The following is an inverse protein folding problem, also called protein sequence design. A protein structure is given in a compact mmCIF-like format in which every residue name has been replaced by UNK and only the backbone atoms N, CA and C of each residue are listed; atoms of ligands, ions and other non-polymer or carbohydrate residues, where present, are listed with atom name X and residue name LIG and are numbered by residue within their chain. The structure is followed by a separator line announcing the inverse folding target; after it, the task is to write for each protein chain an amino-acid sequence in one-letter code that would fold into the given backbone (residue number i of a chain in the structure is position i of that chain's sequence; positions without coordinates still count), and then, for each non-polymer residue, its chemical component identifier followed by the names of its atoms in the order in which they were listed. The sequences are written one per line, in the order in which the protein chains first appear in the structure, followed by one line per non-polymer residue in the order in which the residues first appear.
data_IF_805188545440
#
_entry.id   IF_805188545440
#
_cell.length_a   1.000
_cell.length_b   1.000
_cell.length_c   1.000
_cell.angle_alpha   90.00
_cell.angle_beta   90.00
_cell.angle_gamma   90.00
#
_symmetry.space_group_name_H-M   'P 1'
#
loop_
_entity.id
_entity.type
_entity.pdbx_description
1 polymer ?
#
# COMPACT_ATOMS: atom_id res chain seq x y z
N UNK A 1 -31.62 52.33 -13.77
CA UNK A 1 -30.60 52.53 -13.10
C UNK A 1 -30.38 51.55 -11.92
N UNK A 2 -30.05 50.53 -12.27
CA UNK A 2 -29.63 48.81 -10.99
C UNK A 2 -28.01 49.11 -10.99
N UNK A 3 -27.68 49.08 -9.68
CA UNK A 3 -26.82 49.10 -8.80
C UNK A 3 -26.17 47.50 -9.31
N UNK A 4 -24.80 47.59 -9.05
CA UNK A 4 -24.39 46.29 -9.19
C UNK A 4 -23.81 45.49 -7.84
N UNK A 5 -24.33 44.44 -7.61
CA UNK A 5 -24.02 43.20 -6.35
C UNK A 5 -22.47 42.95 -6.38
N UNK A 6 -21.92 43.26 -5.31
CA UNK A 6 -20.83 43.08 -4.54
C UNK A 6 -19.85 42.02 -4.73
N UNK A 7 -18.56 41.98 -5.55
CA UNK A 7 -18.07 40.16 -5.10
C UNK A 7 -17.93 39.66 -3.68
N UNK A 8 -17.48 38.28 -3.11
CA UNK A 8 -17.62 37.88 -2.16
C UNK A 8 -16.35 37.62 -1.63
N UNK A 9 -15.52 38.68 -0.11
CA UNK A 9 -14.68 38.82 -0.10
C UNK A 9 -13.48 37.28 0.21
N UNK A 10 -12.34 37.40 0.33
CA UNK A 10 -11.35 36.64 0.05
C UNK A 10 -10.86 36.74 1.21
N UNK A 11 -10.73 35.12 2.08
CA UNK A 11 -10.21 35.00 3.46
C UNK A 11 -8.85 34.86 3.41
N UNK A 12 -8.30 35.77 4.20
CA UNK A 12 -6.58 35.46 3.98
C UNK A 12 -6.91 34.74 5.21
N UNK A 13 -5.45 33.77 5.05
CA UNK A 13 -4.72 33.07 6.07
C UNK A 13 -4.05 34.27 6.72
N UNK A 14 -3.61 34.26 8.24
CA UNK A 14 -2.50 34.57 8.74
C UNK A 14 -1.66 33.40 8.93
N UNK A 15 -0.94 33.26 8.78
CA UNK A 15 0.67 32.47 9.21
C UNK A 15 1.15 33.09 10.11
N UNK A 16 1.08 32.83 11.34
CA UNK A 16 2.07 33.02 12.47
C UNK A 16 3.09 32.58 12.25
N UNK A 17 4.54 32.76 11.96
CA UNK A 17 5.52 32.46 12.22
C UNK A 17 6.10 32.91 13.36
N UNK A 18 6.93 32.15 14.27
CA UNK A 18 7.90 32.69 15.62
C UNK A 18 8.45 33.23 15.20
N UNK A 19 8.65 34.73 15.42
CA UNK A 19 10.06 35.28 15.03
C UNK A 19 11.42 34.96 15.85
N UNK A 20 12.25 34.51 16.27
CA UNK A 20 13.56 34.17 16.57
C UNK A 20 14.10 35.79 16.31
N UNK A 21 14.99 36.08 17.70
CA UNK A 21 16.11 37.33 17.92
C UNK A 21 16.80 37.44 17.35
N UNK A 22 16.96 38.33 16.34
CA UNK A 22 17.84 38.90 15.52
C UNK A 22 18.88 39.78 16.51
N UNK A 23 20.63 39.63 16.34
CA UNK A 23 21.26 40.37 17.01
C UNK A 23 21.35 41.99 16.83
N UNK A 24 22.07 42.75 17.06
CA UNK A 24 22.02 44.21 16.76
C UNK A 24 22.68 44.42 15.20
N UNK A 25 23.37 43.55 14.49
CA UNK A 25 24.22 43.76 13.77
C UNK A 25 23.84 42.59 12.89
N UNK A 26 22.37 42.38 12.72
CA UNK A 26 21.72 41.50 11.31
C UNK A 26 21.86 40.02 11.20
N UNK A 27 22.35 39.89 12.54
CA UNK A 27 23.10 38.21 12.01
C UNK A 27 22.37 37.34 12.65
N UNK A 28 21.66 35.93 12.10
CA UNK A 28 21.24 35.28 13.01
C UNK A 28 22.28 34.37 14.00
N UNK A 29 22.14 34.10 15.27
CA UNK A 29 22.93 33.31 15.94
C UNK A 29 22.89 32.01 16.01
N UNK A 30 24.33 31.02 15.56
CA UNK A 30 23.64 29.35 15.89
C UNK A 30 23.54 29.23 16.92
N UNK A 31 22.63 28.16 16.68
CA UNK A 31 22.25 27.36 17.75
C UNK A 31 23.37 26.96 18.30
N UNK A 32 23.54 26.91 20.14
CA UNK A 32 24.27 26.14 20.74
C UNK A 32 25.05 24.86 20.76
N UNK A 33 25.94 23.70 20.73
CA UNK A 33 26.17 22.44 20.49
C UNK A 33 25.42 21.74 21.50
N UNK A 34 24.68 20.71 20.78
CA UNK A 34 23.98 19.71 22.14
C UNK A 34 24.92 18.45 22.71
N UNK A 35 25.00 18.77 24.05
CA UNK A 35 26.06 18.12 24.89
C UNK A 35 25.33 16.43 24.39
N UNK A 36 25.80 15.99 24.13
CA UNK A 36 25.62 14.47 24.19
C UNK A 36 25.56 13.76 25.57
N UNK A 37 24.26 13.86 26.20
CA UNK A 37 24.12 12.89 27.24
C UNK A 37 23.36 11.60 27.25
N UNK A 38 24.18 10.80 26.79
CA UNK A 38 24.04 9.47 26.84
C UNK A 38 23.84 8.77 28.52
N UNK A 39 22.41 8.08 27.97
CA UNK A 39 21.71 7.42 28.71
C UNK A 39 21.24 6.01 27.88
N UNK A 40 21.65 5.07 28.00
CA UNK A 40 21.69 3.83 27.58
C UNK A 40 20.23 3.47 28.07
N UNK A 41 19.20 3.63 26.91
CA UNK A 41 17.83 2.69 27.29
C UNK A 41 18.50 1.51 26.72
N UNK A 42 18.54 0.28 27.18
CA UNK A 42 18.63 -1.10 26.90
C UNK A 42 16.93 -1.15 26.25
N UNK A 43 17.75 -1.26 24.93
CA UNK A 43 16.62 -1.65 23.94
C UNK A 43 16.34 -3.23 24.40
N UNK A 44 15.19 -3.91 24.73
CA UNK A 44 14.35 -4.84 24.78
C UNK A 44 14.72 -5.54 22.73
N UNK A 45 15.52 -6.09 22.23
CA UNK A 45 15.52 -6.86 21.11
C UNK A 45 14.81 -7.49 21.06
N UNK A 46 13.53 -7.53 20.60
CA UNK A 46 12.29 -8.51 19.74
C UNK A 46 13.16 -9.54 18.72
N UNK A 47 13.22 -10.69 19.55
CA UNK A 47 14.21 -11.67 18.81
C UNK A 47 12.51 -12.63 17.42
N UNK A 48 12.66 -12.33 16.13
CA UNK A 48 11.72 -12.57 15.91
C UNK A 48 12.11 -13.76 14.47
N UNK A 49 13.49 -14.09 14.80
CA UNK A 49 14.25 -15.06 13.45
C UNK A 49 15.63 -15.64 14.29
N UNK A 50 14.96 -16.70 14.61
CA UNK A 50 15.60 -17.99 15.16
C UNK A 50 15.01 -18.94 14.14
N UNK A 51 15.87 -19.81 13.08
CA UNK A 51 15.37 -20.68 12.83
C UNK A 51 15.67 -22.26 13.89
N UNK A 52 15.33 -23.02 14.31
CA UNK A 52 15.25 -23.92 14.97
C UNK A 52 16.07 -25.10 14.54
N UNK A 53 17.18 -25.20 14.74
CA UNK A 53 18.40 -26.58 15.03
C UNK A 53 17.31 -27.70 14.72
N UNK A 54 16.92 -28.12 14.39
CA UNK A 54 16.43 -29.87 14.53
C UNK A 54 17.88 -30.59 14.22
N UNK A 55 17.98 -31.64 15.41
CA UNK A 55 19.10 -32.36 15.49
C UNK A 55 18.98 -34.23 14.25
N UNK A 56 19.82 -34.20 13.60
CA UNK A 56 19.97 -35.08 13.17
C UNK A 56 19.57 -36.70 13.71
N UNK A 57 19.08 -37.68 13.48
CA UNK A 57 18.95 -39.00 13.72
C UNK A 57 18.96 -39.66 12.47
N UNK A 58 20.08 -40.89 12.09
CA UNK A 58 20.07 -41.46 10.75
C UNK A 58 19.15 -42.50 11.28
N UNK A 59 18.03 -43.32 10.49
CA UNK A 59 17.76 -44.52 10.22
C UNK A 59 16.97 -44.53 9.25
N UNK A 60 17.27 -45.37 8.23
CA UNK A 60 16.77 -45.82 7.35
C UNK A 60 16.34 -47.73 7.99
N UNK A 61 15.55 -48.56 7.16
CA UNK A 61 15.32 -48.29 6.05
C UNK A 61 13.77 -48.95 5.41
N UNK A 62 12.95 -48.86 4.49
CA UNK A 62 11.90 -49.35 3.91
C UNK A 62 11.55 -48.92 2.87
N UNK A 63 11.46 -49.72 1.34
CA UNK A 63 10.77 -49.45 0.13
C UNK A 63 9.35 -49.44 0.53
N UNK A 64 8.69 -48.42 0.36
CA UNK A 64 6.77 -49.29 -0.27
C UNK A 64 6.66 -48.34 -1.10
N UNK A 65 6.46 -48.65 -2.64
CA UNK A 65 6.15 -47.90 -3.66
C UNK A 65 4.17 -48.01 -3.01
N UNK A 66 4.05 -46.69 -2.84
CA UNK A 66 2.61 -45.95 -2.85
C UNK A 66 2.50 -44.99 -3.81
N UNK A 67 1.37 -45.13 -4.75
CA UNK A 67 1.29 -44.29 -5.65
C UNK A 67 0.59 -42.91 -4.77
N UNK A 68 1.47 -41.82 -4.81
CA UNK A 68 1.15 -40.83 -4.25
C UNK A 68 1.37 -39.93 -5.06
N UNK A 69 -0.59 -39.56 -5.36
CA UNK A 69 -0.11 -38.46 -6.05
C UNK A 69 0.24 -37.37 -5.31
N UNK A 70 1.32 -36.95 -6.34
CA UNK A 70 2.29 -35.89 -5.55
C UNK A 70 1.20 -34.36 -5.27
N UNK A 71 0.55 -34.35 -3.88
CA UNK A 71 0.02 -32.85 -3.35
C UNK A 71 0.99 -31.97 -4.10
N UNK A 72 0.54 -31.45 -4.92
CA UNK A 72 1.23 -29.86 -5.57
C UNK A 72 1.19 -29.09 -4.66
N UNK A 73 2.20 -29.27 -3.92
CA UNK A 73 2.82 -28.28 -2.79
C UNK A 73 1.95 -26.57 -3.02
N UNK A 74 1.08 -25.97 -3.16
CA UNK A 74 0.56 -24.67 -3.08
C UNK A 74 1.97 -23.70 -3.07
N UNK A 75 2.30 -22.79 -3.90
CA UNK A 75 3.29 -22.13 -3.29
C UNK A 75 3.30 -21.36 -2.25
N UNK A 76 3.74 -21.41 -1.34
CA UNK A 76 4.40 -20.37 -0.48
C UNK A 76 4.11 -18.95 -0.76
N UNK A 77 3.16 -17.94 -0.81
CA UNK A 77 3.02 -16.76 -1.38
C UNK A 77 2.77 -15.93 0.30
N UNK A 78 3.49 -15.47 0.03
CA UNK A 78 3.91 -14.12 1.26
C UNK A 78 3.78 -12.89 1.21
N UNK A 79 2.74 -11.94 0.86
CA UNK A 79 2.64 -10.54 0.33
C UNK A 79 2.72 -9.81 1.25
N UNK A 80 3.41 -8.52 1.08
CA UNK A 80 3.10 -7.31 2.27
C UNK A 80 2.56 -6.42 0.85
N UNK A 81 1.59 -6.13 2.15
CA UNK A 81 0.55 -4.67 1.59
C UNK A 81 1.41 -3.61 2.25
N UNK A 82 1.11 -2.43 1.60
CA UNK A 82 2.01 -1.30 2.17
C UNK A 82 1.24 0.29 0.86
N UNK A 83 0.44 0.61 1.56
CA UNK A 83 0.15 2.30 0.46
C UNK A 83 0.22 3.54 1.39
N UNK A 84 0.24 4.28 0.85
CA UNK A 84 -0.17 6.04 1.10
C UNK A 84 1.19 6.50 1.73
N UNK A 85 2.79 5.72 1.63
CA UNK A 85 4.00 6.42 1.84
C UNK A 85 4.23 7.58 1.77
N UNK A 86 3.67 8.87 0.80
CA UNK A 86 3.65 9.96 0.70
C UNK A 86 5.28 10.43 0.67
N UNK A 87 6.01 9.91 0.09
CA UNK A 87 7.39 10.57 0.16
C UNK A 87 8.00 10.37 1.35
N UNK A 88 7.40 9.23 2.62
CA UNK A 88 8.10 9.31 3.51
C UNK A 88 9.54 7.94 3.96
N UNK A 89 10.11 9.18 3.10
CA UNK A 89 11.51 7.85 3.39
C UNK A 89 11.87 6.61 3.82
N UNK A 90 12.00 7.26 5.50
CA UNK A 90 12.29 6.29 6.80
C UNK A 90 11.46 5.17 6.60
N UNK A 91 9.78 5.37 6.00
CA UNK A 91 9.18 3.88 5.52
C UNK A 91 9.67 3.04 4.12
N UNK A 92 10.25 3.81 3.34
CA UNK A 92 10.42 3.23 1.99
C UNK A 92 11.97 2.23 2.60
N UNK A 93 12.79 2.68 3.49
CA UNK A 93 14.01 1.94 4.10
C UNK A 93 13.36 0.83 4.60
N UNK A 94 12.38 0.78 5.85
CA UNK A 94 11.62 -0.15 6.39
C UNK A 94 10.83 -1.30 5.38
N UNK A 95 10.70 -0.49 4.38
CA UNK A 95 10.03 -1.97 3.26
C UNK A 95 10.91 -2.61 2.84
N UNK A 96 12.30 -1.67 2.40
CA UNK A 96 13.74 -2.70 1.53
C UNK A 96 14.06 -3.14 2.47
N UNK A 97 14.48 -2.87 4.07
CA UNK A 97 14.85 -4.16 5.23
C UNK A 97 13.83 -5.13 5.17
N UNK A 98 12.54 -5.01 5.04
CA UNK A 98 11.98 -6.39 5.20
C UNK A 98 11.53 -7.05 3.78
N UNK A 99 11.37 -7.01 2.98
CA UNK A 99 10.92 -7.13 1.61
C UNK A 99 11.52 -8.56 1.01
N UNK A 100 13.02 -9.14 1.48
CA UNK A 100 13.33 -10.22 1.81
C UNK A 100 12.56 -11.17 2.38
N UNK A 101 12.07 -11.11 3.17
CA UNK A 101 11.08 -11.82 3.98
C UNK A 101 9.74 -12.30 3.38
N UNK A 102 9.16 -11.34 1.78
CA UNK A 102 8.06 -11.30 1.28
C UNK A 102 8.41 -12.31 0.14
N UNK A 103 7.67 -12.58 -0.54
CA UNK A 103 7.29 -13.60 -2.09
C UNK A 103 6.93 -12.36 -3.11
N UNK A 104 6.43 -11.20 -2.41
CA UNK A 104 5.85 -10.35 -2.99
C UNK A 104 5.60 -9.06 -2.36
N UNK A 105 5.95 -7.72 -2.84
CA UNK A 105 5.75 -6.56 -1.55
C UNK A 105 4.71 -5.89 -2.86
N UNK A 106 3.76 -5.43 -2.64
CA UNK A 106 2.65 -4.54 -3.19
C UNK A 106 2.76 -2.99 -2.21
N UNK A 107 3.26 -1.76 -3.42
CA UNK A 107 2.89 -0.77 -3.09
C UNK A 107 2.23 -0.29 -4.04
N UNK A 108 0.35 -0.17 -2.83
CA UNK A 108 -0.79 0.46 -3.52
C UNK A 108 -0.92 1.53 -3.50
N UNK A 109 0.03 2.80 -4.05
CA UNK A 109 -0.22 3.79 -4.55
C UNK A 109 -0.12 4.90 -3.78
N UNK A 110 -0.18 6.19 -4.48
CA UNK A 110 0.30 7.37 -3.19
C UNK A 110 1.84 6.85 -2.83
N UNK A 111 2.78 6.93 -3.54
CA UNK A 111 4.13 6.65 -3.25
C UNK A 111 4.86 8.04 -3.50
N UNK A 112 4.19 8.96 -4.06
CA UNK A 112 4.45 10.90 -3.62
C UNK A 112 3.39 11.36 -2.70
N UNK A 113 4.11 12.56 -2.43
CA UNK A 113 3.28 13.37 -2.03
C UNK A 113 2.77 15.24 -2.48
N UNK A 114 1.77 15.17 -3.84
CA UNK A 114 1.99 16.53 -3.94
C UNK A 114 1.71 17.94 -3.17
N UNK A 115 1.79 17.75 -1.09
CA UNK A 115 1.48 18.45 0.00
C UNK A 115 2.74 18.56 0.58
N UNK A 116 3.72 18.08 -0.58
CA UNK A 116 5.35 17.93 -0.11
C UNK A 116 6.03 18.90 -0.76
N UNK A 117 7.12 19.60 0.35
CA UNK A 117 7.76 21.01 -0.50
C UNK A 117 8.90 20.33 -1.29
N UNK A 118 8.98 19.27 -1.67
CA UNK A 118 9.74 18.45 -2.95
C UNK A 118 8.93 18.84 -3.81
N UNK A 119 9.43 18.58 -5.00
CA UNK A 119 8.93 19.03 -6.14
C UNK A 119 8.42 17.30 -6.69
N UNK A 120 7.67 16.90 -7.29
CA UNK A 120 7.25 15.70 -7.47
C UNK A 120 8.27 14.85 -8.65
N UNK A 121 8.83 15.62 -9.59
CA UNK A 121 9.95 15.12 -10.32
C UNK A 121 11.22 14.99 -9.47
N UNK A 122 11.76 15.44 -8.78
CA UNK A 122 12.29 15.24 -7.63
C UNK A 122 12.11 14.19 -6.70
N UNK A 123 10.92 14.42 -6.37
CA UNK A 123 10.51 13.07 -6.09
C UNK A 123 10.15 11.41 -6.11
N UNK A 124 10.14 11.64 -7.67
CA UNK A 124 9.96 10.21 -8.56
C UNK A 124 11.61 10.05 -8.71
N UNK A 125 12.47 10.87 -8.98
CA UNK A 125 13.95 10.21 -9.13
C UNK A 125 14.15 9.12 -7.69
N UNK A 126 13.85 9.57 -6.45
CA UNK A 126 14.26 9.03 -5.39
C UNK A 126 13.66 7.58 -4.63
N UNK A 127 12.20 7.81 -5.59
CA UNK A 127 11.21 6.69 -5.16
C UNK A 127 11.63 5.44 -6.25
N UNK A 128 11.88 6.51 -7.53
CA UNK A 128 12.25 5.20 -8.38
C UNK A 128 13.73 4.54 -8.19
N UNK A 129 14.35 4.83 -7.04
CA UNK A 129 15.99 4.61 -6.74
C UNK A 129 15.88 3.23 -5.79
N UNK A 130 14.53 3.69 -4.97
CA UNK A 130 13.51 3.09 -4.01
C UNK A 130 12.95 1.95 -4.52
N UNK A 131 12.80 1.81 -5.46
CA UNK A 131 12.25 0.92 -6.56
C UNK A 131 12.58 -0.04 -6.77
N UNK A 132 14.15 0.34 -7.22
CA UNK A 132 15.23 -0.73 -7.49
C UNK A 132 15.70 -1.34 -6.31
N UNK A 133 15.88 -0.61 -5.47
CA UNK A 133 16.75 -1.65 -4.21
C UNK A 133 15.40 -2.18 -4.17
N UNK A 134 13.96 -2.33 -3.80
CA UNK A 134 12.82 -3.20 -3.75
C UNK A 134 13.30 -4.08 -5.07
N UNK A 135 13.47 -3.95 -5.80
CA UNK A 135 13.44 -5.49 -6.97
C UNK A 135 14.45 -5.95 -7.01
N UNK A 136 15.70 -5.63 -6.02
CA UNK A 136 16.92 -6.29 -5.87
C UNK A 136 16.71 -7.20 -5.17
N UNK A 137 15.66 -6.72 -3.75
CA UNK A 137 15.46 -7.47 -2.53
C UNK A 137 14.78 -8.56 -2.73
N UNK A 138 13.27 -8.35 -3.89
CA UNK A 138 12.55 -9.05 -4.15
C UNK A 138 11.75 -8.83 -5.52
N UNK A 139 10.51 -9.66 -5.13
CA UNK A 139 9.75 -9.31 -6.23
C UNK A 139 8.60 -7.83 -5.79
N UNK A 140 8.39 -6.78 -6.14
CA UNK A 140 7.74 -5.92 -6.08
C UNK A 140 6.71 -5.13 -7.18
N UNK A 141 5.33 -4.70 -7.05
CA UNK A 141 4.72 -4.06 -8.00
C UNK A 141 3.89 -2.40 -7.14
N UNK A 142 4.05 -2.04 -8.40
CA UNK A 142 3.64 -0.57 -7.84
C UNK A 142 2.11 -0.42 -8.57
N UNK A 143 1.63 0.02 -7.96
CA UNK A 143 -0.09 0.71 -8.37
C UNK A 143 0.26 2.31 -8.54
N UNK A 144 -0.68 3.53 -9.15
CA UNK A 144 -0.47 4.77 -8.62
C UNK A 144 -1.30 5.07 -7.76
N UNK A 145 -1.71 5.94 -6.94
CA UNK A 145 -2.38 6.77 -6.12
C UNK A 145 -3.23 7.99 -6.69
N UNK A 146 -3.83 9.28 -6.40
CA UNK A 146 -4.13 9.95 -6.64
C UNK A 146 -2.65 10.89 -6.40
N UNK A 147 -1.68 10.86 -5.40
CA UNK A 147 -0.61 11.64 -4.84
C UNK A 147 0.80 11.84 -6.35
N UNK A 148 0.10 10.28 -6.98
CA UNK A 148 1.44 10.15 -7.82
C UNK A 148 1.16 10.58 -9.24
N UNK A 149 -0.03 11.36 -9.54
CA UNK A 149 -0.44 12.17 -10.77
C UNK A 149 0.95 13.12 -11.24
N UNK A 150 1.21 13.03 -12.24
CA UNK A 150 2.61 13.84 -12.65
C UNK A 150 2.64 14.88 -14.01
N UNK A 151 0.72 14.05 -14.62
CA UNK A 151 0.94 14.97 -15.57
C UNK A 151 -0.01 14.39 -16.65
N UNK A 152 0.03 14.91 -18.28
CA UNK A 152 -1.81 14.28 -18.65
C UNK A 152 -0.88 13.24 -19.53
N UNK A 153 -1.45 12.29 -19.88
CA UNK A 153 -0.96 10.93 -20.92
C UNK A 153 -1.48 11.51 -22.36
N UNK A 154 -1.48 10.99 -23.19
CA UNK A 154 -1.82 10.97 -24.52
C UNK A 154 -3.11 11.19 -24.73
N UNK A 155 -4.34 10.68 -24.01
CA UNK A 155 -5.41 11.64 -24.07
C UNK A 155 -6.05 12.93 -23.42
N UNK A 156 -4.95 13.47 -22.61
CA UNK A 156 -5.05 14.20 -21.92
C UNK A 156 -6.04 14.45 -20.82
N UNK A 157 -5.40 12.85 -20.01
CA UNK A 157 -6.25 12.30 -18.78
C UNK A 157 -4.98 12.58 -17.56
N UNK A 158 -4.82 12.68 -16.58
CA UNK A 158 -4.17 13.17 -15.23
C UNK A 158 -3.11 11.57 -15.44
N UNK A 159 -2.07 11.13 -15.25
CA UNK A 159 -1.51 9.68 -15.23
C UNK A 159 -0.19 10.37 -14.31
N UNK A 160 0.32 8.56 -13.71
CA UNK A 160 1.40 8.74 -13.02
C UNK A 160 2.45 8.53 -13.92
N UNK A 161 3.19 9.25 -15.04
CA UNK A 161 3.62 9.32 -16.33
C UNK A 161 5.40 8.65 -15.34
N UNK A 162 5.63 8.82 -14.55
CA UNK A 162 7.07 8.65 -13.60
C UNK A 162 7.02 7.09 -13.40
N UNK A 163 5.91 6.02 -13.66
CA UNK A 163 5.88 4.98 -13.61
C UNK A 163 6.13 4.16 -14.70
N UNK A 164 6.12 4.74 -15.50
CA UNK A 164 6.79 4.66 -17.01
C UNK A 164 8.88 4.34 -17.39
N UNK A 165 9.02 5.14 -16.16
CA UNK A 165 10.81 4.77 -15.78
C UNK A 165 10.66 3.70 -15.11
N UNK A 166 9.67 3.34 -14.01
CA UNK A 166 9.90 1.75 -13.11
C UNK A 166 9.65 1.11 -14.00
N UNK A 167 8.83 0.92 -14.96
CA UNK A 167 8.48 -0.13 -15.82
C UNK A 167 9.86 -0.64 -16.72
N UNK A 168 10.32 0.62 -17.28
CA UNK A 168 11.69 0.82 -18.10
C UNK A 168 12.55 -0.13 -17.23
N UNK A 169 12.77 0.34 -16.06
CA UNK A 169 13.68 -0.25 -14.53
C UNK A 169 12.94 -1.86 -14.08
N UNK A 170 12.02 -2.72 -15.12
CA UNK A 170 11.74 -3.84 -14.87
C UNK A 170 11.05 -4.17 -13.32
N UNK A 171 10.58 -2.91 -13.10
CA UNK A 171 9.50 -3.33 -12.22
C UNK A 171 7.94 -2.78 -12.46
N UNK A 172 7.46 -4.05 -12.49
CA UNK A 172 5.66 -3.82 -12.98
C UNK A 172 4.95 -2.89 -12.58
N UNK A 173 4.26 -2.21 -12.84
CA UNK A 173 3.16 -1.01 -13.00
C UNK A 173 1.93 -1.07 -13.48
N UNK A 174 1.37 -0.28 -12.68
CA UNK A 174 0.06 0.58 -13.79
C UNK A 174 -0.44 -0.54 -15.35
N UNK A 175 -1.48 -0.73 -15.14
CA UNK A 175 -1.66 -1.71 -16.42
C UNK A 175 -1.08 -2.57 -16.79
N UNK A 176 0.32 -3.53 -16.18
CA UNK A 176 1.31 -4.52 -16.02
C UNK A 176 -0.08 -5.68 -15.20
N UNK A 177 0.54 -7.44 -15.51
CA UNK A 177 -0.16 -8.17 -14.40
C UNK A 177 1.32 -9.16 -14.06
N UNK A 178 1.35 -9.39 -13.37
CA UNK A 178 2.68 -10.86 -12.87
C UNK A 178 1.69 -11.93 -12.26
N UNK A 179 3.00 -13.06 -12.67
CA UNK A 179 2.01 -14.42 -12.43
C UNK A 179 3.39 -14.78 -11.14
N UNK A 180 2.65 -15.38 -9.96
CA UNK A 180 3.38 -16.22 -9.07
C UNK A 180 2.86 -17.44 -8.81
N UNK A 181 3.12 -18.61 -9.27
CA UNK A 181 2.22 -19.68 -9.28
C UNK A 181 1.53 -19.75 -9.98
N UNK A 182 -0.02 -19.92 -9.31
CA UNK A 182 -1.14 -20.33 -9.63
C UNK A 182 -1.81 -18.93 -9.53
N UNK A 183 -1.60 -17.84 -8.81
CA UNK A 183 -1.85 -16.18 -8.47
C UNK A 183 -1.61 -15.34 -9.37
N UNK A 184 -2.45 -14.65 -9.80
CA UNK A 184 -2.34 -13.50 -10.90
C UNK A 184 -2.31 -12.53 -10.55
N UNK A 185 -1.39 -11.25 -10.40
CA UNK A 185 -1.69 -10.14 -9.83
C UNK A 185 -1.69 -9.00 -10.69
N UNK A 186 -3.03 -8.21 -10.84
CA UNK A 186 -2.93 -7.59 -11.68
C UNK A 186 -3.11 -6.01 -11.05
N UNK A 187 -1.86 -5.21 -11.80
CA UNK A 187 -1.87 -3.77 -11.49
C UNK A 187 -2.77 -2.99 -11.97
N UNK A 188 -3.78 -2.20 -11.33
CA UNK A 188 -4.81 -1.70 -11.78
C UNK A 188 -4.61 0.18 -11.81
N UNK A 189 -4.08 0.63 -12.63
CA UNK A 189 -3.87 2.62 -12.57
C UNK A 189 -4.91 3.22 -11.83
N UNK A 190 -4.54 4.32 -11.05
CA UNK A 190 -5.32 5.42 -10.68
C UNK A 190 -5.91 5.92 -11.97
N UNK A 191 -7.47 6.29 -12.33
CA UNK A 191 -7.76 7.02 -13.30
C UNK A 191 -8.40 8.09 -12.97
N UNK A 192 -8.47 9.22 -13.58
CA UNK A 192 -8.76 10.45 -13.97
C UNK A 192 -9.76 10.88 -14.73
N UNK A 193 -10.04 10.14 -15.55
CA UNK A 193 -10.79 10.69 -16.43
C UNK A 193 -11.62 9.00 -17.31
N UNK A 194 -12.77 9.38 -18.16
CA UNK A 194 -13.28 8.14 -18.31
C UNK A 194 -13.02 7.30 -19.13
N UNK A 195 -11.57 7.88 -20.55
CA UNK A 195 -10.69 6.77 -21.41
C UNK A 195 -10.23 5.91 -20.04
N UNK A 196 -9.46 6.49 -19.15
CA UNK A 196 -8.86 5.88 -18.24
C UNK A 196 -9.66 4.69 -17.61
N UNK A 197 -10.92 5.35 -16.97
CA UNK A 197 -11.84 4.14 -16.40
C UNK A 197 -12.12 3.16 -17.24
N UNK A 198 -12.43 3.34 -18.85
CA UNK A 198 -12.71 2.89 -19.69
C UNK A 198 -11.79 1.62 -20.20
N UNK A 199 -10.65 1.90 -20.23
CA UNK A 199 -8.97 1.52 -20.09
C UNK A 199 -8.96 0.27 -19.44
N UNK A 200 -9.34 0.10 -17.61
CA UNK A 200 -9.18 0.12 -17.06
C UNK A 200 -10.39 -1.37 -16.81
N UNK A 201 -11.29 -0.97 -16.67
CA UNK A 201 -12.76 -1.97 -17.18
C UNK A 201 -12.41 -3.03 -18.36
N UNK A 202 -12.19 -2.70 -19.35
CA UNK A 202 -11.83 -3.80 -20.33
C UNK A 202 -11.24 -4.64 -19.92
N UNK A 203 -9.48 -4.36 -19.23
CA UNK A 203 -8.32 -4.75 -18.71
C UNK A 203 -8.90 -5.87 -18.23
N UNK A 204 -9.89 -5.65 -17.14
CA UNK A 204 -10.30 -6.57 -15.86
C UNK A 204 -10.98 -7.67 -16.63
N UNK A 205 -12.40 -7.31 -18.35
CA UNK A 205 -12.82 -8.20 -18.89
C UNK A 205 -11.54 -9.40 -19.79
N UNK A 206 -10.64 -8.46 -20.05
CA UNK A 206 -9.90 -9.34 -20.31
C UNK A 206 -8.77 -10.45 -19.59
N UNK A 207 -8.57 -9.98 -18.01
CA UNK A 207 -7.89 -10.67 -17.39
C UNK A 207 -8.84 -12.08 -16.69
N UNK A 208 -10.25 -11.42 -16.57
CA UNK A 208 -11.48 -12.46 -16.29
C UNK A 208 -11.17 -13.95 -17.96
N UNK A 209 -11.18 -12.65 -18.27
CA UNK A 209 -11.73 -14.58 -19.80
C UNK A 209 -9.99 -15.04 -19.38
N UNK A 210 -9.01 -15.20 -18.91
CA UNK A 210 -7.81 -15.75 -18.88
C UNK A 210 -8.27 -16.96 -17.68
N UNK A 211 -9.23 -17.19 -17.02
CA UNK A 211 -9.43 -17.68 -15.82
C UNK A 211 -8.68 -18.13 -14.56
N UNK A 212 -7.59 -16.70 -14.06
CA UNK A 212 -6.84 -17.51 -12.97
C UNK A 212 -7.52 -17.75 -11.88
N UNK A 213 -6.90 -18.86 -11.11
CA UNK A 213 -6.87 -19.92 -10.25
C UNK A 213 -7.13 -19.00 -9.00
N UNK A 214 -6.17 -18.10 -8.89
CA UNK A 214 -6.30 -17.20 -8.11
C UNK A 214 -5.80 -15.64 -8.53
N UNK A 215 -7.02 -14.48 -8.11
CA UNK A 215 -6.72 -13.35 -9.19
C UNK A 215 -6.62 -12.07 -7.55
N UNK A 216 -5.69 -11.85 -7.90
CA UNK A 216 -5.56 -10.57 -6.38
C UNK A 216 -5.11 -9.35 -7.95
N UNK A 217 -5.58 -8.53 -7.20
CA UNK A 217 -5.59 -6.72 -8.11
C UNK A 217 -4.64 -5.80 -7.02
N UNK A 218 -3.91 -5.10 -7.38
CA UNK A 218 -3.71 -3.96 -6.47
C UNK A 218 -4.42 -2.35 -7.19
N UNK A 219 -4.88 -1.85 -6.25
CA UNK A 219 -6.09 -0.28 -6.91
C UNK A 219 -6.05 0.39 -5.34
N UNK A 220 -5.48 1.56 -5.83
CA UNK A 220 -5.44 2.10 -4.63
C UNK A 220 -6.26 2.95 -4.37
N UNK A 221 -7.81 3.05 -4.34
CA UNK A 221 -9.10 3.52 -3.92
C UNK A 221 -9.64 2.48 -3.47
N UNK A 222 -10.08 2.28 -1.69
CA UNK A 222 -11.20 1.30 -1.84
C UNK A 222 -12.89 1.79 -1.98
N UNK A 223 -13.57 0.31 -2.30
CA UNK A 223 -14.66 0.31 -2.71
C UNK A 223 -15.32 0.86 -2.14
N UNK A 224 -16.30 1.57 -2.50
CA UNK A 224 -17.64 2.52 -2.28
C UNK A 224 -18.47 1.63 -1.18
N UNK A 225 -18.86 1.81 0.20
CA UNK A 225 -19.60 1.54 1.26
C UNK A 225 -18.91 0.53 2.15
N UNK A 226 -17.90 0.04 1.81
CA UNK A 226 -17.11 -0.84 2.39
C UNK A 226 -16.36 -0.23 3.83
N UNK A 227 -16.14 -1.03 5.07
CA UNK A 227 -15.34 -0.26 6.07
C UNK A 227 -14.14 0.12 5.80
N UNK A 228 -13.74 -0.20 4.91
CA UNK A 228 -11.86 0.26 4.51
C UNK A 228 -11.92 1.56 3.65
N UNK A 229 -13.28 1.89 2.94
CA UNK A 229 -13.38 3.45 2.90
C UNK A 229 -13.98 4.96 3.87
N UNK A 230 -14.04 4.53 4.88
CA UNK A 230 -14.75 5.02 6.30
C UNK A 230 -13.76 5.79 6.83
N UNK A 231 -14.14 7.28 6.60
CA UNK A 231 -13.44 8.54 6.98
C UNK A 231 -13.66 8.74 7.98
N UNK A 232 -14.36 8.35 9.46
CA UNK A 232 -14.66 8.47 10.71
C UNK A 232 -15.99 9.43 10.72
N UNK A 233 -16.49 10.33 9.38
CA UNK A 233 -17.63 10.80 8.69
C UNK A 233 -18.38 10.54 7.64
N UNK A 234 -17.69 9.98 6.63
CA UNK A 234 -18.47 9.25 5.91
C UNK A 234 -17.25 8.63 4.99
N UNK A 235 -17.97 7.88 3.66
CA UNK A 235 -17.40 7.05 2.84
C UNK A 235 -17.00 7.28 1.76
N UNK A 236 -15.47 7.25 1.35
CA UNK A 236 -14.73 7.80 0.76
C UNK A 236 -13.91 6.65 -0.05
N UNK A 237 -15.02 5.83 -0.88
CA UNK A 237 -14.67 4.93 -1.62
C UNK A 237 -15.08 5.32 -3.71
N UNK A 238 -14.48 4.13 -3.95
CA UNK A 238 -15.09 4.17 -5.27
C UNK A 238 -15.93 3.20 -5.71
N UNK A 239 -17.27 3.65 -6.02
CA UNK A 239 -18.38 2.94 -6.46
C UNK A 239 -17.81 1.79 -8.07
N UNK A 240 -17.20 2.33 -8.82
CA UNK A 240 -16.74 1.46 -10.18
C UNK A 240 -16.33 0.37 -9.83
N UNK A 241 -15.03 0.47 -8.76
CA UNK A 241 -14.80 -0.60 -8.22
C UNK A 241 -15.28 -1.64 -7.30
N UNK A 242 -16.62 -1.01 -6.86
CA UNK A 242 -17.44 -1.58 -6.10
C UNK A 242 -17.91 -2.85 -7.20
N UNK A 243 -18.46 -1.95 -8.09
CA UNK A 243 -19.10 -2.62 -9.23
C UNK A 243 -18.06 -4.08 -10.09
N UNK A 244 -16.84 -3.67 -10.15
CA UNK A 244 -15.91 -4.62 -10.79
C UNK A 244 -15.93 -5.95 -9.89
N UNK A 245 -15.24 -5.72 -8.40
CA UNK A 245 -15.69 -6.64 -7.04
C UNK A 245 -16.26 -7.38 -7.43
N UNK A 246 -18.15 -6.79 -7.28
CA UNK A 246 -19.42 -7.66 -7.38
C UNK A 246 -19.46 -8.46 -9.11
N UNK A 247 -18.93 -7.92 -9.97
CA UNK A 247 -18.49 -8.52 -11.68
C UNK A 247 -17.51 -10.06 -11.25
N UNK A 248 -16.59 -9.39 -11.09
CA UNK A 248 -15.84 -10.12 -11.43
C UNK A 248 -15.24 -11.05 -10.22
N UNK A 249 -15.38 -10.75 -8.98
CA UNK A 249 -15.17 -11.26 -8.20
C UNK A 249 -13.60 -11.98 -7.36
N UNK A 250 -12.51 -10.95 -7.92
CA UNK A 250 -11.22 -11.66 -7.33
C UNK A 250 -10.96 -12.47 -6.15
N UNK A 251 -9.87 -12.76 -5.84
CA UNK A 251 -9.57 -13.20 -4.35
C UNK A 251 -9.65 -12.66 -3.18
N UNK A 252 -8.67 -10.93 -3.81
CA UNK A 252 -7.93 -10.24 -2.92
C UNK A 252 -8.02 -8.99 -3.79
N UNK A 253 -8.22 -7.47 -3.22
CA UNK A 253 -8.13 -6.22 -3.63
C UNK A 253 -6.86 -5.58 -2.20
N UNK A 254 -6.14 -5.05 -2.86
CA UNK A 254 -4.82 -4.65 -1.82
C UNK A 254 -5.34 -2.99 -2.53
N UNK A 255 -5.77 -2.05 -1.19
CA UNK A 255 -5.78 -0.58 -1.58
C UNK A 255 -5.21 0.03 -0.20
N UNK A 256 -4.95 1.25 -0.16
CA UNK A 256 -4.98 2.69 0.45
C UNK A 256 -5.69 3.54 0.64
N UNK A 257 -5.44 4.72 0.44
CA UNK A 257 -6.16 5.87 0.36
C UNK A 257 -6.76 6.78 1.10
N UNK A 258 -7.85 5.81 2.16
CA UNK A 258 -8.29 6.13 3.31
C UNK A 258 -7.32 5.93 4.22
N UNK A 259 -6.97 7.33 4.80
CA UNK A 259 -5.72 6.65 5.73
C UNK A 259 -6.39 6.46 7.10
N UNK A 260 -7.49 6.94 7.32
CA UNK A 260 -8.11 6.61 8.78
C UNK A 260 -8.70 5.34 8.85
N UNK A 261 -9.30 4.62 7.85
CA UNK A 261 -10.31 4.17 7.92
C UNK A 261 -9.72 2.49 8.98
N UNK A 262 -8.80 2.11 8.88
CA UNK A 262 -8.03 1.32 9.94
C UNK A 262 -8.32 1.19 11.46
N UNK A 263 -8.35 2.64 10.94
CA UNK A 263 -8.09 3.48 13.09
C UNK A 263 -9.15 4.49 13.22
N UNK A 264 -10.29 3.87 12.80
CA UNK A 264 -12.04 4.07 13.22
C UNK A 264 -12.65 3.15 14.06
N UNK A 265 -13.46 4.04 15.00
CA UNK A 265 -14.55 2.40 15.38
C UNK A 265 -14.97 1.83 14.74
N UNK A 266 -15.72 2.57 13.53
CA UNK A 266 -16.42 1.69 12.04
C UNK A 266 -15.98 1.62 11.31
N UNK A 267 -14.39 2.18 11.46
CA UNK A 267 -13.38 1.60 9.95
C UNK A 267 -13.68 0.19 10.08
N UNK A 268 -12.17 -0.27 8.79
CA UNK A 268 -11.77 -1.52 9.24
C UNK A 268 -10.87 -1.71 8.53
N UNK A 269 -9.54 -2.52 8.42
CA UNK A 269 -8.52 -2.48 7.53
C UNK A 269 -8.94 -3.57 6.12
N UNK A 270 -10.13 -4.41 6.42
CA UNK A 270 -10.26 -5.45 6.00
C UNK A 270 -12.06 -5.59 6.05
N UNK A 271 -12.47 -5.48 4.78
CA UNK A 271 -14.07 -6.16 4.73
C UNK A 271 -13.67 -7.36 3.84
N UNK A 272 -15.24 -8.10 3.44
CA UNK A 272 -15.35 -9.34 2.13
C UNK A 272 -16.53 -8.95 1.60
N UNK A 273 -16.74 -8.47 -0.01
CA UNK A 273 -17.42 -8.36 -0.68
C UNK A 273 -17.98 -9.59 -1.40
N UNK A 274 -18.85 -10.41 -0.90
CA UNK A 274 -19.38 -11.75 -1.42
C UNK A 274 -18.07 -12.81 -1.29
N UNK A 275 -17.22 -12.91 -2.15
CA UNK A 275 -15.86 -14.12 -1.68
C UNK A 275 -14.18 -13.16 -1.78
N UNK A 276 -14.87 -11.72 -2.23
CA UNK A 276 -13.43 -11.35 -2.42
C UNK A 276 -13.11 -10.10 -0.93
N UNK A 277 -11.82 -10.74 -0.65
CA UNK A 277 -11.35 -9.87 0.44
C UNK A 277 -10.64 -8.11 -0.19
N UNK A 278 -11.01 -7.45 0.36
CA UNK A 278 -10.33 -6.08 0.52
C UNK A 278 -9.34 -5.74 1.61
N UNK A 279 -8.29 -5.27 1.03
CA UNK A 279 -7.63 -5.01 2.20
C UNK A 279 -7.41 -3.20 2.15
N UNK A 280 -6.98 -2.40 3.55
CA UNK A 280 -6.94 -1.19 3.43
C UNK A 280 -5.83 -1.28 4.41
N UNK A 281 -4.46 -1.10 4.27
CA UNK A 281 -3.15 -0.87 4.92
C UNK A 281 -3.98 0.23 5.74
N UNK A 282 -4.03 1.76 5.48
CA UNK A 282 -4.40 2.86 5.92
C UNK A 282 -2.81 3.55 6.29
N UNK A 283 -2.45 4.78 6.95
CA UNK A 283 -1.60 5.43 6.82
C UNK A 283 -1.11 5.78 8.69
N UNK A 284 -0.09 5.67 8.83
CA UNK A 284 0.18 6.25 10.28
C UNK A 284 2.30 6.48 9.91
N UNK A 285 1.95 8.00 10.93
CA UNK A 285 3.31 8.82 11.38
C UNK A 285 4.23 7.43 11.59
N UNK A 286 5.79 8.20 11.46
CA UNK A 286 6.76 7.10 11.89
C UNK A 286 7.62 6.40 10.82
N UNK A 287 8.86 5.61 11.48
CA UNK A 287 9.40 5.53 10.39
C UNK A 287 8.60 3.47 9.83
N UNK A 288 8.05 3.01 10.88
CA UNK A 288 7.43 1.69 10.01
C UNK A 288 6.04 2.34 9.39
N UNK A 289 5.68 2.02 8.34
CA UNK A 289 3.95 2.28 7.81
C UNK A 289 3.05 1.06 8.72
N UNK A 290 1.69 1.78 8.90
CA UNK A 290 0.97 0.49 8.27
C UNK A 290 0.93 -0.28 6.97
N UNK A 291 0.60 -1.56 7.70
CA UNK A 291 0.63 -2.64 6.40
C UNK A 291 0.02 -3.92 6.83
N UNK A 292 0.22 -4.30 5.64
CA UNK A 292 -0.84 -6.07 6.10
C UNK A 292 -0.29 -7.07 5.39
N UNK A 293 0.30 -8.28 6.16
CA UNK A 293 0.62 -9.41 5.77
C UNK A 293 -0.15 -10.42 5.57
N UNK A 294 0.03 -11.06 4.30
CA UNK A 294 -0.88 -12.49 4.00
C UNK A 294 0.22 -13.50 3.49
N UNK A 295 -0.31 -14.60 4.27
CA UNK A 295 0.19 -15.48 3.99
C UNK A 295 -1.11 -16.59 3.32
N UNK A 296 -0.82 -16.67 2.19
CA UNK A 296 -1.94 -17.22 1.38
C UNK A 296 -1.64 -19.21 1.62
N UNK A 297 -0.68 -19.48 2.34
CA UNK A 297 -0.56 -20.72 2.00
C UNK A 297 -1.51 -21.42 3.54
N UNK A 298 -0.74 -20.18 4.80
CA UNK A 298 -1.61 -20.41 5.93
C UNK A 298 -2.87 -19.86 6.01
N UNK A 299 -3.61 -18.91 4.93
CA UNK A 299 -4.53 -18.42 4.85
C UNK A 299 -5.41 -17.35 5.91
N UNK A 300 -4.39 -16.97 5.91
CA UNK A 300 -4.35 -15.89 6.54
C UNK A 300 -3.87 -14.23 6.41
N UNK A 301 -4.40 -13.53 7.19
CA UNK A 301 -4.30 -11.66 6.79
C UNK A 301 -3.54 -11.26 8.01
N UNK A 302 -2.72 -10.27 8.51
CA UNK A 302 -2.17 -9.56 9.74
C UNK A 302 -2.29 -8.10 9.22
N UNK A 303 -3.02 -7.68 9.70
CA UNK A 303 -2.65 -6.08 10.04
C UNK A 303 -2.04 -5.59 10.62
N UNK A 304 -0.85 -4.57 10.63
CA UNK A 304 -0.27 -3.97 11.89
C UNK A 304 0.03 -2.38 12.01
N UNK A 305 0.13 -1.98 13.15
CA UNK A 305 0.13 -0.15 12.73
C UNK A 305 0.84 -0.26 14.55
N UNK A 306 0.63 1.46 14.79
CA UNK A 306 1.83 1.89 16.21
C UNK A 306 0.58 1.38 17.55
N UNK A 307 -1.11 1.09 16.87
CA UNK A 307 -2.16 0.22 17.64
C UNK A 307 -1.48 -0.91 17.86
N UNK A 308 -1.05 -1.95 17.70
CA UNK A 308 -1.05 -2.96 18.00
C UNK A 308 -1.10 -3.88 16.42
N UNK A 309 -1.92 -5.19 16.56
CA UNK A 309 -1.69 -6.01 15.43
C UNK A 309 -3.07 -6.74 15.25
N UNK A 310 -3.65 -7.20 14.08
CA UNK A 310 -5.18 -7.40 14.11
C UNK A 310 -4.82 -8.68 12.88
N UNK A 311 -5.40 -9.68 13.55
CA UNK A 311 -5.28 -10.49 12.40
C UNK A 311 -6.97 -11.47 11.69
N UNK A 312 -6.75 -12.08 10.93
CA UNK A 312 -8.20 -13.08 10.49
C UNK A 312 -7.57 -13.99 9.39
N UNK A 313 -9.00 -14.94 9.75
CA UNK A 313 -8.72 -16.08 8.31
C UNK A 313 -9.66 -15.61 7.09
N UNK A 314 -8.70 -16.27 6.14
CA UNK A 314 -8.99 -15.78 4.98
C UNK A 314 -10.30 -16.83 4.43
N UNK A 315 -10.45 -17.99 5.31
CA UNK A 315 -11.59 -18.36 5.16
C UNK A 315 -13.12 -18.04 5.88
N UNK A 316 -12.93 -16.78 6.95
CA UNK A 316 -13.73 -16.12 7.65
C UNK A 316 -15.00 -16.02 6.26
N UNK A 317 -16.32 -16.26 7.13
CA UNK A 317 -17.46 -15.94 5.94
C UNK A 317 -17.37 -14.13 5.94
N UNK A 318 -17.02 -13.62 7.10
CA UNK A 318 -17.19 -11.89 7.28
C UNK A 318 -15.81 -11.48 8.05
N UNK A 319 -15.61 -10.18 7.52
CA UNK A 319 -14.50 -9.63 7.99
C UNK A 319 -14.64 -9.52 9.74
N UNK A 320 -13.83 -9.33 10.67
CA UNK A 320 -13.93 -9.05 12.14
C UNK A 320 -14.48 -7.48 11.96
N UNK A 321 -15.71 -7.61 12.90
CA UNK A 321 -16.10 -6.34 13.22
C UNK A 321 -15.72 -6.17 14.56
N UNK A 322 -15.23 -4.61 14.79
CA UNK A 322 -14.57 -4.20 15.90
C UNK A 322 -15.57 -3.82 16.51
N UNK A 323 -15.54 -4.39 17.70
CA UNK A 323 -16.26 -3.95 19.05
C UNK A 323 -15.73 -2.33 19.05
N UNK A 324 -16.84 -1.35 19.33
CA UNK A 324 -16.87 -0.25 19.22
C UNK A 324 -16.52 0.04 21.15
N UNK A 325 -15.16 0.16 21.14
CA UNK A 325 -15.31 0.34 23.11
C UNK A 325 -15.63 1.52 23.37
#
# INVERSE_FOLDING_TARGET
MTRPRAAPGTVAWKSTWSKHPIDRDGRRTPDPPVEARGRAAQGRTFDWLKPGSGGSRRGGPSFASGNGAALLRRPILRILLVSDLHYTLPQFDWVVHVAPSFDLVVLAGDNLDISSAVPLDVQSVVVLHYLELLKAAGKVVVCSGNHDLTGPDAQGEQSALWLAEARVAGVPTDGDAVVLGDTRVTICPWWDGPLGRQALDQRLEREAALRPARWIWAYHWPPLGSPTCWTGRRDYGDADLRGWITHHQPEIVLTGHVHESPFKPTGSWADRIGRTWVFNAGRQIGPVPAHVQIDLAAGQAAWHSLMGQEMLQLADAQAPQRSVF
#
